data_IF_443000351802
#
_entry.id   IF_443000351802
#
_cell.length_a   1.000
_cell.length_b   1.000
_cell.length_c   1.000
_cell.angle_alpha   90.00
_cell.angle_beta   90.00
_cell.angle_gamma   90.00
#
_symmetry.space_group_name_H-M   'P 1'
#
loop_
_entity.id
_entity.type
_entity.pdbx_description
1 polymer ?
#
# COMPACT_ATOMS: atom_id res chain seq x y z
N UNK A 1 68.97 -24.13 31.07
CA UNK A 1 67.73 -24.45 31.68
C UNK A 1 66.22 -23.69 31.73
N UNK A 2 66.57 -22.37 32.21
CA UNK A 2 65.69 -21.54 32.56
C UNK A 2 65.12 -20.36 31.57
N UNK A 3 66.23 -20.20 30.89
CA UNK A 3 65.74 -19.41 29.48
C UNK A 3 64.82 -19.96 28.24
N UNK A 4 64.57 -20.85 28.10
CA UNK A 4 63.34 -21.73 27.58
C UNK A 4 62.06 -21.43 27.83
N UNK A 5 61.66 -21.55 28.94
CA UNK A 5 60.45 -21.76 29.46
C UNK A 5 59.84 -20.01 29.32
N UNK A 6 60.31 -19.22 29.71
CA UNK A 6 59.79 -17.86 29.58
C UNK A 6 59.66 -17.61 27.73
N UNK A 7 59.71 -17.81 26.64
CA UNK A 7 59.65 -18.06 25.49
C UNK A 7 58.10 -18.75 25.10
N UNK A 8 57.89 -19.76 25.95
CA UNK A 8 56.77 -20.43 25.61
C UNK A 8 55.43 -19.97 26.59
N UNK A 9 55.68 -19.25 27.43
CA UNK A 9 54.26 -18.57 28.24
C UNK A 9 54.10 -17.12 27.30
N UNK A 10 54.77 -16.30 26.07
CA UNK A 10 54.73 -15.13 26.06
C UNK A 10 53.85 -16.01 24.62
N UNK A 11 53.98 -17.02 24.01
CA UNK A 11 53.22 -17.02 22.63
C UNK A 11 51.79 -17.47 23.15
N UNK A 12 51.60 -18.28 24.20
CA UNK A 12 49.84 -18.51 24.55
C UNK A 12 49.52 -17.60 24.97
N UNK A 13 49.68 -16.08 24.92
CA UNK A 13 49.03 -15.39 25.13
C UNK A 13 48.52 -13.83 24.19
N UNK A 14 49.37 -14.57 22.72
CA UNK A 14 48.86 -13.75 22.11
C UNK A 14 47.72 -14.36 21.18
N UNK A 15 47.22 -15.37 21.49
CA UNK A 15 45.77 -16.01 20.62
C UNK A 15 44.59 -15.95 21.28
N UNK A 16 44.58 -15.31 22.17
CA UNK A 16 43.25 -15.43 22.60
C UNK A 16 42.30 -13.73 22.54
N UNK A 17 42.17 -13.23 21.25
CA UNK A 17 41.72 -12.20 21.12
C UNK A 17 41.21 -11.49 19.88
N UNK A 18 40.43 -12.58 18.98
CA UNK A 18 39.24 -11.94 18.17
C UNK A 18 38.56 -13.28 17.82
N UNK A 19 37.49 -12.95 18.43
CA UNK A 19 35.90 -13.76 18.61
C UNK A 19 35.33 -12.11 18.97
N UNK A 20 35.13 -11.22 18.67
CA UNK A 20 33.78 -10.08 18.35
C UNK A 20 33.51 -10.56 17.67
N UNK A 21 32.68 -11.32 17.19
CA UNK A 21 31.76 -11.75 16.12
C UNK A 21 30.61 -10.48 16.34
N UNK A 22 30.55 -9.58 15.55
CA UNK A 22 29.67 -8.98 15.48
C UNK A 22 28.22 -9.58 14.83
N UNK A 23 27.52 -9.69 15.90
CA UNK A 23 25.77 -9.61 15.97
C UNK A 23 25.52 -8.55 14.71
N UNK A 24 25.57 -9.31 13.23
CA UNK A 24 24.68 -8.47 12.63
C UNK A 24 22.87 -8.43 13.16
N UNK A 25 23.58 -7.32 13.92
CA UNK A 25 21.58 -6.90 14.03
C UNK A 25 20.63 -7.13 13.01
N UNK A 26 20.18 -8.46 12.56
CA UNK A 26 19.13 -8.26 11.98
C UNK A 26 18.04 -7.60 11.82
N UNK A 27 17.97 -6.10 11.63
CA UNK A 27 16.88 -5.14 11.71
C UNK A 27 16.33 -5.60 10.21
N UNK A 28 15.04 -6.19 11.00
CA UNK A 28 13.65 -6.21 10.18
C UNK A 28 14.03 -4.87 8.87
N UNK A 29 14.00 -4.93 7.63
CA UNK A 29 14.13 -4.26 6.60
C UNK A 29 13.19 -2.86 6.86
N UNK A 30 14.14 -1.82 6.83
CA UNK A 30 13.37 -0.94 7.34
C UNK A 30 11.85 -0.60 6.21
N UNK A 31 11.05 -0.24 6.59
CA UNK A 31 10.00 -0.17 5.32
C UNK A 31 10.55 1.24 5.10
N UNK A 32 10.89 0.88 3.01
CA UNK A 32 11.37 2.09 3.02
C UNK A 32 9.72 2.67 2.13
N UNK A 33 9.32 3.77 2.73
CA UNK A 33 8.33 4.21 2.50
C UNK A 33 8.26 4.47 0.69
N UNK A 34 7.68 3.75 0.24
CA UNK A 34 7.77 3.57 -1.46
C UNK A 34 6.68 4.90 -1.61
N UNK A 35 7.37 6.09 -2.47
CA UNK A 35 6.89 7.18 -3.12
C UNK A 35 5.69 6.59 -3.85
N UNK A 36 4.70 6.98 -3.36
CA UNK A 36 3.32 6.65 -4.14
C UNK A 36 2.83 8.34 -4.93
N UNK A 37 2.93 8.59 -6.01
CA UNK A 37 3.00 9.48 -6.87
C UNK A 37 1.57 9.49 -7.98
N UNK A 38 0.95 8.50 -8.10
CA UNK A 38 -0.03 8.22 -8.84
C UNK A 38 -0.97 6.96 -8.34
N UNK A 39 -2.48 7.39 -8.27
CA UNK A 39 -3.70 6.26 -7.71
C UNK A 39 -4.47 6.01 -8.45
N UNK A 40 -4.86 5.39 -9.22
CA UNK A 40 -5.52 5.23 -10.55
C UNK A 40 -6.87 4.10 -10.03
N UNK A 41 -8.30 4.56 -10.00
CA UNK A 41 -9.26 3.77 -9.84
C UNK A 41 -10.06 3.23 -11.67
N UNK A 42 -10.36 1.97 -11.67
CA UNK A 42 -10.78 1.87 -13.24
C UNK A 42 -12.14 0.86 -12.85
N UNK A 43 -13.16 1.58 -13.35
CA UNK A 43 -14.26 0.49 -13.15
C UNK A 43 -14.88 0.13 -14.47
N UNK A 44 -15.17 -1.20 -14.45
CA UNK A 44 -16.27 -1.64 -15.50
C UNK A 44 -17.60 -1.82 -15.14
N UNK A 45 -18.44 -1.86 -15.77
CA UNK A 45 -19.64 -1.55 -15.11
C UNK A 45 -20.51 -3.68 -15.35
N UNK A 46 -20.54 -3.88 -14.35
CA UNK A 46 -20.66 -5.46 -14.39
C UNK A 46 -22.11 -5.86 -15.27
N UNK A 47 -22.03 -6.16 -15.78
CA UNK A 47 -23.75 -6.88 -17.07
C UNK A 47 -23.42 -5.62 -18.10
N UNK A 48 -22.66 -5.02 -18.61
CA UNK A 48 -22.46 -3.64 -19.10
C UNK A 48 -21.52 -4.04 -20.97
N UNK A 49 -21.48 -2.93 -21.37
CA UNK A 49 -20.34 -3.22 -22.49
C UNK A 49 -18.98 -3.62 -22.15
N UNK A 50 -18.51 -3.17 -21.32
CA UNK A 50 -16.85 -3.76 -21.13
C UNK A 50 -16.31 -2.06 -21.35
N UNK A 51 -16.75 -1.35 -21.26
CA UNK A 51 -16.58 -0.05 -21.05
C UNK A 51 -15.73 0.36 -20.06
N UNK A 52 -14.53 1.17 -19.69
CA UNK A 52 -13.99 1.61 -19.11
C UNK A 52 -13.81 3.26 -18.46
N UNK A 53 -13.91 3.12 -16.82
CA UNK A 53 -14.04 4.71 -16.74
C UNK A 53 -12.48 4.52 -15.74
N UNK A 54 -12.13 5.51 -15.66
CA UNK A 54 -10.78 5.93 -15.17
C UNK A 54 -10.52 6.89 -14.77
N UNK A 55 -10.21 7.13 -12.88
CA UNK A 55 -10.11 8.80 -12.02
C UNK A 55 -8.63 8.01 -11.31
N UNK A 56 -8.43 9.49 -12.10
CA UNK A 56 -6.55 9.52 -11.61
C UNK A 56 -6.37 10.77 -10.54
N UNK A 57 -5.69 10.23 -9.63
CA UNK A 57 -5.43 11.32 -8.49
C UNK A 57 -3.47 11.54 -9.01
N UNK A 58 -2.99 12.26 -9.31
CA UNK A 58 -1.52 12.42 -9.08
C UNK A 58 -1.11 13.71 -8.08
N UNK A 59 0.03 13.23 -7.72
CA UNK A 59 1.04 14.29 -6.58
C UNK A 59 2.30 13.52 -6.65
N UNK A 60 3.11 14.21 -7.57
CA UNK A 60 4.15 14.65 -8.23
C UNK A 60 5.12 14.15 -7.37
N UNK A 61 5.12 14.71 -6.24
CA UNK A 61 6.50 14.75 -5.01
C UNK A 61 5.45 14.18 -3.73
N UNK A 62 4.51 13.41 -3.74
CA UNK A 62 4.34 13.12 -2.67
C UNK A 62 3.43 13.71 -2.07
N UNK A 63 3.21 13.00 -0.77
CA UNK A 63 2.31 13.95 0.47
C UNK A 63 3.61 14.17 1.68
N UNK A 64 2.51 16.04 1.64
CA UNK A 64 3.17 16.75 2.16
C UNK A 64 4.50 17.83 1.24
N UNK A 65 4.12 17.87 0.01
CA UNK A 65 5.10 18.79 -1.20
C UNK A 65 4.20 19.61 -1.42
N UNK A 66 4.01 19.84 -2.74
CA UNK A 66 3.71 20.46 -3.82
C UNK A 66 2.03 19.79 -3.90
N UNK A 67 0.96 20.71 -3.98
CA UNK A 67 -0.46 20.07 -4.38
C UNK A 67 -0.73 19.29 -5.28
N UNK A 68 -1.82 18.18 -5.32
CA UNK A 68 -1.43 17.09 -6.34
C UNK A 68 -2.20 17.51 -7.63
N UNK A 69 -1.39 17.41 -8.77
CA UNK A 69 -1.38 18.48 -9.76
C UNK A 69 -2.98 17.75 -10.50
N UNK A 70 -3.45 16.60 -10.03
CA UNK A 70 -4.63 16.01 -10.14
C UNK A 70 -5.46 15.78 -9.71
N UNK A 71 -6.58 15.61 -9.09
CA UNK A 71 -7.97 15.26 -8.57
C UNK A 71 -8.77 14.63 -9.20
N UNK A 72 -9.06 13.49 -9.95
CA UNK A 72 -10.80 13.67 -10.48
C UNK A 72 -11.78 13.12 -9.86
N UNK A 73 -12.55 13.60 -9.93
CA UNK A 73 -13.78 13.44 -9.69
C UNK A 73 -13.99 11.71 -9.65
N UNK A 74 -14.94 11.27 -9.24
CA UNK A 74 -15.32 9.53 -9.08
C UNK A 74 -16.74 10.72 -10.12
N UNK A 75 -17.31 9.86 -11.23
CA UNK A 75 -18.82 9.77 -11.41
C UNK A 75 -19.26 9.02 -12.34
N UNK A 76 -20.06 7.90 -11.17
CA UNK A 76 -20.70 6.73 -11.60
C UNK A 76 -22.23 6.73 -11.98
N UNK A 77 -22.86 6.14 -12.73
CA UNK A 77 -24.01 5.84 -13.44
C UNK A 77 -24.96 5.73 -12.48
N UNK A 78 -26.21 5.89 -11.94
CA UNK A 78 -27.24 5.47 -10.65
C UNK A 78 -27.68 4.05 -11.36
N UNK A 79 -27.79 2.98 -9.88
CA UNK A 79 -28.34 2.08 -9.63
C UNK A 79 -27.69 1.09 -10.67
N UNK A 80 -26.15 1.22 -10.73
CA UNK A 80 -25.46 0.23 -11.12
C UNK A 80 -23.97 -0.63 -10.33
N UNK A 81 -23.97 -1.53 -10.85
CA UNK A 81 -22.20 -2.10 -10.08
C UNK A 81 -21.67 -2.52 -11.06
N UNK A 82 -20.18 -1.80 -10.27
CA UNK A 82 -18.91 -1.82 -10.97
C UNK A 82 -17.92 -2.72 -10.20
N UNK A 83 -16.90 -3.56 -11.17
CA UNK A 83 -15.58 -4.28 -11.31
C UNK A 83 -14.93 -2.92 -11.05
N UNK A 84 -14.13 -2.48 -9.78
CA UNK A 84 -13.23 -1.54 -9.74
C UNK A 84 -12.01 -2.05 -9.78
N UNK A 85 -10.74 -1.71 -10.07
CA UNK A 85 -9.07 -1.89 -9.51
C UNK A 85 -8.55 -0.81 -9.29
N UNK A 86 -7.69 -1.23 -8.63
CA UNK A 86 -7.02 0.27 -7.99
C UNK A 86 -5.27 0.12 -8.88
N UNK A 87 -4.71 1.09 -8.89
CA UNK A 87 -3.33 1.13 -9.42
C UNK A 87 -2.41 1.89 -9.01
N UNK A 88 -1.86 1.74 -8.20
CA UNK A 88 -0.84 2.32 -7.55
C UNK A 88 0.51 2.86 -8.23
N UNK A 89 1.19 3.57 -9.12
CA UNK A 89 2.53 3.97 -9.25
C UNK A 89 3.52 5.31 -8.64
N UNK A 90 4.84 4.84 -8.93
CA UNK A 90 5.76 5.97 -9.03
C UNK A 90 6.16 6.38 -10.22
N UNK A 91 5.43 7.41 -10.65
CA UNK A 91 6.23 8.26 -11.94
C UNK A 91 7.43 8.81 -11.49
N UNK A 92 8.01 9.09 -10.50
CA UNK A 92 9.52 9.87 -10.32
C UNK A 92 10.04 9.57 -11.34
N UNK A 93 9.92 7.62 -11.41
CA UNK A 93 10.62 6.92 -12.27
C UNK A 93 10.86 6.67 -13.75
N UNK A 94 11.80 6.78 -14.55
CA UNK A 94 11.69 5.69 -16.30
C UNK A 94 11.99 4.73 -16.13
N UNK A 95 11.34 3.41 -16.63
CA UNK A 95 9.62 3.71 -16.17
C UNK A 95 9.28 3.79 -15.12
N UNK A 96 8.26 3.93 -15.10
CA UNK A 96 7.08 4.39 -13.68
C UNK A 96 7.58 3.02 -13.04
N UNK A 97 7.68 2.85 -11.86
CA UNK A 97 7.30 1.74 -10.94
C UNK A 97 5.86 1.69 -10.37
N UNK A 98 5.50 0.06 -10.93
CA UNK A 98 4.81 -0.66 -10.28
C UNK A 98 4.48 -1.32 -9.07
N UNK A 99 3.99 0.14 -8.12
CA UNK A 99 3.76 -0.32 -6.80
C UNK A 99 2.46 -1.44 -6.61
N UNK A 100 1.82 -1.48 -7.36
CA UNK A 100 0.28 -2.63 -6.99
C UNK A 100 1.06 -3.95 -7.45
N UNK A 101 1.98 -3.58 -8.11
CA UNK A 101 2.86 -5.42 -8.07
C UNK A 101 3.56 -5.75 -6.99
N UNK A 102 4.26 -4.73 -5.87
CA UNK A 102 5.06 -5.03 -4.57
C UNK A 102 3.45 -5.09 -3.84
N UNK A 103 2.53 -4.42 -3.78
CA UNK A 103 1.49 -4.59 -2.42
C UNK A 103 1.46 -5.94 -3.04
N UNK A 104 0.83 -6.22 -4.36
CA UNK A 104 0.26 -7.11 -4.56
C UNK A 104 1.28 -8.77 -3.68
N UNK A 105 2.78 -8.73 -4.07
CA UNK A 105 3.57 -9.39 -3.63
C UNK A 105 3.57 -9.27 -2.15
N UNK A 106 3.88 -8.55 -1.28
CA UNK A 106 3.65 -8.43 0.13
C UNK A 106 1.79 -8.27 0.41
N UNK A 107 1.14 -8.96 -0.10
CA UNK A 107 -0.38 -8.81 0.37
C UNK A 107 -0.53 -9.14 1.32
N UNK A 108 -0.33 -9.80 2.47
CA UNK A 108 -0.02 -10.57 3.67
C UNK A 108 0.13 -8.99 4.82
N UNK A 109 0.72 -8.04 4.06
CA UNK A 109 1.23 -6.86 5.18
C UNK A 109 0.74 -5.58 4.64
N UNK A 110 -0.16 -5.79 3.53
CA UNK A 110 -1.19 -4.35 2.74
C UNK A 110 -2.89 -4.88 2.87
N UNK A 111 -3.54 -3.29 3.20
CA UNK A 111 -4.15 -3.17 2.62
C UNK A 111 -5.11 -1.89 2.28
N UNK A 112 -6.19 -2.05 1.34
CA UNK A 112 -6.98 -1.11 0.53
C UNK A 112 -8.19 -0.73 2.22
N UNK A 113 -8.38 0.15 2.07
CA UNK A 113 -9.89 0.64 1.94
C UNK A 113 -10.48 1.56 2.07
N UNK A 114 -11.90 1.48 1.46
CA UNK A 114 -12.56 2.33 0.71
C UNK A 114 -13.43 3.20 1.49
N UNK A 115 -13.39 4.49 2.15
CA UNK A 115 -14.64 5.06 2.58
C UNK A 115 -15.36 5.67 2.15
N UNK A 116 -16.77 5.89 1.54
CA UNK A 116 -17.81 6.40 0.68
C UNK A 116 -18.39 7.43 2.37
N UNK A 117 -18.45 8.69 1.63
CA UNK A 117 -19.36 9.59 2.61
C UNK A 117 -19.78 10.80 1.83
N UNK A 118 -21.19 10.91 2.13
CA UNK A 118 -22.05 11.72 1.70
C UNK A 118 -22.64 11.55 0.00
N UNK A 119 -22.21 9.92 -0.05
CA UNK A 119 -22.47 9.93 -1.53
C UNK A 119 -23.29 8.51 -1.79
N UNK A 120 -24.42 8.36 -2.80
CA UNK A 120 -24.76 7.11 -2.73
C UNK A 120 -23.67 5.66 -3.43
N UNK A 121 -23.01 5.17 -2.87
CA UNK A 121 -21.77 4.40 -3.22
C UNK A 121 -21.82 3.38 -1.73
N UNK A 122 -21.53 2.26 -2.14
CA UNK A 122 -20.96 1.52 -1.39
C UNK A 122 -20.07 0.33 -1.74
N UNK A 123 -18.96 0.10 -1.14
CA UNK A 123 -17.69 -0.46 -1.35
C UNK A 123 -17.86 -1.84 -0.45
N UNK A 124 -17.96 -2.84 -1.33
CA UNK A 124 -17.79 -4.85 -0.16
C UNK A 124 -16.86 -5.63 -1.80
N UNK A 125 -16.79 -6.47 -1.50
CA UNK A 125 -16.19 -7.67 -2.51
C UNK A 125 -14.48 -7.39 -3.11
N UNK A 126 -13.97 -7.09 -1.74
CA UNK A 126 -12.52 -6.72 -1.95
C UNK A 126 -11.82 -8.39 -1.76
N UNK A 127 -10.98 -7.99 -3.15
CA UNK A 127 -9.86 -9.15 -3.23
C UNK A 127 -9.14 -9.79 -1.27
N UNK A 128 -8.79 -10.93 -1.68
CA UNK A 128 -8.13 -11.39 -0.02
C UNK A 128 -6.46 -11.20 -0.46
N UNK A 129 -5.89 -11.37 0.61
CA UNK A 129 -4.71 -11.99 0.07
C UNK A 129 -4.41 -13.70 0.41
N UNK A 130 -3.33 -14.42 0.21
CA UNK A 130 -3.28 -15.63 0.27
C UNK A 130 -3.81 -16.36 1.80
N UNK A 131 -3.86 -15.70 2.51
CA UNK A 131 -4.60 -16.02 3.69
C UNK A 131 -5.83 -15.74 3.96
N UNK A 132 -6.22 -15.10 3.37
CA UNK A 132 -7.81 -15.06 3.46
C UNK A 132 -8.32 -13.99 3.73
N UNK A 133 -7.40 -12.51 4.09
CA UNK A 133 -7.77 -11.52 4.95
C UNK A 133 -7.69 -10.60 3.86
N UNK A 134 -8.71 -9.47 3.91
CA UNK A 134 -8.74 -8.43 2.88
C UNK A 134 -7.54 -7.47 2.34
N UNK A 135 -7.60 -8.01 1.32
CA UNK A 135 -6.15 -6.94 0.17
C UNK A 135 -6.92 -5.53 -0.24
N UNK A 136 -7.92 -5.96 -1.16
CA UNK A 136 -8.47 -4.79 -1.92
C UNK A 136 -7.94 -4.23 -3.12
N UNK A 137 -6.98 -4.78 -3.97
CA UNK A 137 -6.66 -4.43 -5.26
C UNK A 137 -7.97 -4.19 -6.21
N UNK A 138 -8.78 -5.41 -6.09
CA UNK A 138 -9.68 -5.43 -6.75
C UNK A 138 -11.06 -5.12 -5.55
N UNK A 139 -12.08 -4.95 -5.82
CA UNK A 139 -13.26 -4.34 -4.98
C UNK A 139 -14.83 -4.59 -5.84
N UNK A 140 -15.92 -4.24 -5.35
CA UNK A 140 -17.04 -4.36 -6.24
C UNK A 140 -17.37 -2.82 -5.60
N UNK A 141 -18.29 -1.93 -6.10
CA UNK A 141 -18.97 -1.19 -6.02
C UNK A 141 -20.36 -0.53 -6.44
N UNK A 142 -21.32 -0.61 -5.95
CA UNK A 142 -22.90 -0.51 -5.94
C UNK A 142 -23.05 1.09 -5.68
N UNK A 143 -23.49 1.24 -6.45
CA UNK A 143 -23.94 2.66 -6.66
C UNK A 143 -25.91 2.96 -6.34
N UNK A 144 -26.18 3.63 -5.18
CA UNK A 144 -28.32 3.89 -5.43
C UNK A 144 -28.20 5.05 -6.83
N UNK A 145 -29.41 5.69 -6.13
CA UNK A 145 -30.01 6.69 -6.83
C UNK A 145 -29.28 7.81 -6.96
N UNK A 146 -29.01 8.64 -8.20
CA UNK A 146 -28.77 10.07 -8.44
C UNK A 146 -28.55 10.78 -7.11
N UNK A 147 -27.83 11.60 -6.86
CA UNK A 147 -27.73 12.83 -5.89
C UNK A 147 -26.43 13.49 -5.40
N UNK A 148 -26.80 14.03 -4.56
CA UNK A 148 -25.52 14.96 -4.20
C UNK A 148 -24.09 14.55 -4.20
N UNK A 149 -23.01 15.25 -4.30
CA UNK A 149 -21.69 15.17 -4.60
C UNK A 149 -21.08 14.68 -3.05
N UNK A 150 -20.05 14.19 -2.76
CA UNK A 150 -19.70 13.61 -1.13
C UNK A 150 -18.37 13.06 -1.35
N UNK A 151 -17.84 12.48 -1.29
CA UNK A 151 -16.43 11.97 -1.19
C UNK A 151 -16.27 10.09 -0.73
N UNK A 152 -14.90 9.88 -1.40
CA UNK A 152 -14.60 8.56 -1.38
C UNK A 152 -13.05 8.20 -0.96
N UNK A 153 -13.02 8.41 0.66
CA UNK A 153 -11.67 8.34 0.34
C UNK A 153 -10.61 6.59 0.70
N UNK A 154 -9.56 6.60 0.24
CA UNK A 154 -9.33 5.55 -0.35
C UNK A 154 -7.90 5.74 1.21
N UNK A 155 -7.31 4.94 1.24
CA UNK A 155 -6.22 4.50 2.35
C UNK A 155 -5.64 3.01 1.96
N UNK A 156 -4.27 3.31 1.83
CA UNK A 156 -3.55 2.02 1.71
C UNK A 156 -2.55 2.02 3.37
N UNK A 157 -3.03 1.09 3.87
CA UNK A 157 -2.03 0.51 4.88
C UNK A 157 -1.02 -0.47 5.14
N UNK A 158 0.22 -0.10 5.43
CA UNK A 158 0.92 -0.97 5.73
C UNK A 158 0.92 -1.89 7.31
N UNK A 159 0.85 -3.39 7.55
CA UNK A 159 0.45 -3.89 8.71
C UNK A 159 1.55 -5.30 8.60
N UNK A 160 2.88 -5.21 8.96
CA UNK A 160 3.53 -6.08 8.83
C UNK A 160 3.23 -6.79 10.44
N UNK A 161 2.94 -8.07 10.16
CA UNK A 161 2.67 -9.06 11.07
C UNK A 161 1.79 -8.88 11.95
N UNK A 162 1.13 -7.70 11.72
CA UNK A 162 -0.17 -7.19 12.94
C UNK A 162 -2.04 -7.36 11.67
N UNK A 163 -1.80 -7.57 10.54
CA UNK A 163 -2.80 -7.62 9.67
C UNK A 163 -4.01 -8.76 9.93
N UNK A 164 -5.19 -8.49 10.44
CA UNK A 164 -6.28 -9.18 10.86
C UNK A 164 -7.32 -9.14 9.60
N UNK A 165 -8.33 -10.27 9.40
CA UNK A 165 -9.55 -10.34 9.23
C UNK A 165 -10.77 -9.35 9.03
N UNK A 166 -9.92 -8.55 10.37
CA UNK A 166 -11.35 -7.47 10.35
C UNK A 166 -10.88 -6.25 11.21
N UNK A 167 -9.63 -5.75 10.11
CA UNK A 167 -8.89 -4.49 11.21
C UNK A 167 -9.69 -3.32 11.12
N UNK A 168 -9.60 -2.69 11.81
CA UNK A 168 -10.21 -0.88 11.42
C UNK A 168 -8.91 -0.51 10.70
N UNK A 169 -9.35 0.78 9.82
CA UNK A 169 -8.26 1.60 9.16
C UNK A 169 -7.23 2.61 10.29
N UNK A 170 -7.20 2.54 11.38
CA UNK A 170 -6.36 2.29 12.37
C UNK A 170 -5.47 1.75 12.46
N UNK A 171 -5.12 0.62 12.31
CA UNK A 171 -4.17 -0.39 12.64
C UNK A 171 -3.14 -0.28 11.30
N UNK A 172 -1.80 -0.48 11.67
CA UNK A 172 -0.87 -0.55 10.77
C UNK A 172 -0.56 1.28 10.44
N UNK A 173 0.75 1.44 9.59
CA UNK A 173 1.47 2.41 9.15
C UNK A 173 0.29 2.91 7.99
N UNK A 174 0.07 4.03 8.05
CA UNK A 174 -0.79 4.78 6.27
C UNK A 174 0.66 5.01 5.38
N UNK A 175 0.43 4.72 4.37
CA UNK A 175 1.39 4.15 2.66
C UNK A 175 0.87 5.81 1.82
N UNK A 176 -0.76 5.94 2.16
CA UNK A 176 -1.34 6.85 1.61
C UNK A 176 -2.70 7.12 1.43
N UNK A 177 -3.16 8.42 1.87
CA UNK A 177 -4.20 8.50 2.34
C UNK A 177 -5.02 9.81 1.20
N UNK A 178 -6.01 9.45 0.67
CA UNK A 178 -6.63 10.04 -0.60
C UNK A 178 -8.16 10.40 -0.47
N UNK A 179 -8.20 11.72 -0.58
CA UNK A 179 -10.16 11.84 -0.57
C UNK A 179 -10.36 12.32 -2.33
N UNK A 180 -11.02 11.25 -3.17
CA UNK A 180 -11.57 11.31 -3.66
C UNK A 180 -12.85 11.79 -4.19
N UNK A 181 -13.31 13.43 -4.79
CA UNK A 181 -14.51 13.79 -4.76
C UNK A 181 -15.64 12.82 -5.93
N UNK A 182 -17.10 12.65 -5.64
CA UNK A 182 -17.63 11.64 -5.65
C UNK A 182 -18.68 11.67 -6.20
N UNK A 183 -19.48 11.11 -7.29
CA UNK A 183 -20.97 11.51 -7.86
C UNK A 183 -21.48 10.86 -8.44
N UNK A 184 -22.55 9.94 -7.85
CA UNK A 184 -23.40 9.43 -8.76
C UNK A 184 -24.68 10.30 -9.70
N UNK A 185 -24.59 9.98 -11.09
CA UNK A 185 -25.11 10.81 -12.00
C UNK A 185 -25.80 10.77 -13.11
#
# INVERSE_FOLDING_TARGET
>A
MKKQITYVLAVILLFGAVLTGCKKDDKAPENEEELITTVKLTFVEVGGTGATSTFTFKDADGPGGAAPTMNEQINLAPNKQYNCTIAVLDESKTPAANITAEIIAEANDHQFYYAPSGVNITVSGLNNDPLGRPLGVTSVWTTGAAGAAGTVKVTLKHKPGTKGSNDPVTVGETDIEINFAARVQ
#
